data_IF_896533857005
#
_entry.id   IF_896533857005
#
_cell.length_a   1.000
_cell.length_b   1.000
_cell.length_c   1.000
_cell.angle_alpha   90.00
_cell.angle_beta   90.00
_cell.angle_gamma   90.00
#
_symmetry.space_group_name_H-M   'P 1'
#
loop_
_entity.id
_entity.type
_entity.pdbx_description
1 polymer ?
#
# COMPACT_ATOMS: atom_id res chain seq x y z
N UNK A 1 -18.91 -1.63 -10.07
CA UNK A 1 -19.67 -1.84 -8.90
C UNK A 1 -19.47 -0.87 -8.16
N UNK A 2 -19.87 0.49 -7.99
CA UNK A 2 -19.29 1.58 -7.35
C UNK A 2 -19.66 1.30 -6.06
N UNK A 3 -18.16 1.66 -5.17
CA UNK A 3 -18.10 1.51 -3.82
C UNK A 3 -19.23 2.12 -2.82
N UNK A 4 -20.58 1.71 -2.73
CA UNK A 4 -21.17 2.69 -1.81
C UNK A 4 -20.99 2.07 -0.87
N UNK A 5 -19.89 2.37 0.16
CA UNK A 5 -19.72 2.32 1.52
C UNK A 5 -18.88 3.22 2.07
N UNK A 6 -18.10 4.12 2.00
CA UNK A 6 -17.71 5.10 1.90
C UNK A 6 -17.80 6.39 2.77
N UNK A 7 -19.42 6.65 2.33
CA UNK A 7 -20.12 7.88 2.54
C UNK A 7 -20.20 8.04 4.10
N UNK A 8 -20.62 7.89 5.09
CA UNK A 8 -20.38 7.68 6.54
C UNK A 8 -19.04 8.33 6.97
N UNK A 9 -18.00 7.42 6.86
CA UNK A 9 -16.40 7.88 7.45
C UNK A 9 -15.61 8.79 6.70
N UNK A 10 -16.36 8.91 5.41
CA UNK A 10 -15.47 9.85 4.74
C UNK A 10 -16.30 11.57 5.06
N UNK A 11 -17.22 11.54 5.72
CA UNK A 11 -18.38 12.72 6.34
C UNK A 11 -17.31 13.03 7.71
N UNK A 12 -16.63 11.91 8.09
CA UNK A 12 -15.98 12.27 9.43
C UNK A 12 -14.17 12.58 9.36
N UNK A 13 -14.23 12.21 7.99
CA UNK A 13 -12.44 12.58 7.37
C UNK A 13 -12.85 13.53 6.86
N UNK A 14 -13.18 13.82 6.36
CA UNK A 14 -13.10 15.36 5.42
C UNK A 14 -13.28 16.39 5.93
N UNK A 15 -13.79 16.67 7.59
CA UNK A 15 -13.92 17.43 8.70
C UNK A 15 -13.01 17.76 9.66
N UNK A 16 -11.23 17.43 8.92
CA UNK A 16 -10.17 17.73 9.32
C UNK A 16 -9.85 19.07 9.53
N UNK A 17 -10.77 20.50 8.61
CA UNK A 17 -10.54 21.52 8.71
C UNK A 17 -11.98 22.54 9.13
N UNK A 18 -12.69 21.72 9.46
CA UNK A 18 -13.62 22.15 10.09
C UNK A 18 -14.21 21.70 11.55
N UNK A 19 -14.07 22.18 12.12
CA UNK A 19 -14.49 21.86 13.59
C UNK A 19 -15.53 20.57 14.00
N UNK A 20 -15.04 19.17 14.21
CA UNK A 20 -16.05 18.38 14.14
C UNK A 20 -17.29 18.65 14.74
N UNK A 21 -18.56 18.07 14.32
CA UNK A 21 -19.38 18.28 15.14
C UNK A 21 -18.73 17.02 16.54
N UNK A 22 -19.49 17.51 17.55
CA UNK A 22 -18.66 16.78 18.97
C UNK A 22 -19.43 15.29 18.79
N UNK A 23 -18.47 13.91 19.01
CA UNK A 23 -18.56 12.78 18.72
C UNK A 23 -19.23 12.49 20.21
N UNK A 24 -20.55 12.27 20.56
CA UNK A 24 -21.20 12.22 21.37
C UNK A 24 -20.69 10.47 21.91
N UNK A 25 -19.99 10.95 23.40
CA UNK A 25 -19.15 10.16 24.09
C UNK A 25 -19.99 9.22 25.13
N UNK A 26 -20.00 7.77 24.72
CA UNK A 26 -20.85 7.24 25.97
C UNK A 26 -20.47 6.87 27.06
N UNK A 27 -20.93 7.15 27.79
CA UNK A 27 -20.27 6.46 29.62
C UNK A 27 -20.51 4.77 29.07
N UNK A 28 -19.76 4.03 29.54
CA UNK A 28 -19.36 2.56 29.38
C UNK A 28 -19.12 1.74 30.56
N UNK A 29 -20.27 1.02 31.07
CA UNK A 29 -20.23 0.34 32.37
C UNK A 29 -19.01 -1.20 31.87
N UNK A 30 -17.77 -1.44 32.43
CA UNK A 30 -16.85 -2.31 31.60
C UNK A 30 -17.02 -3.39 32.28
N UNK A 31 -17.84 -3.49 33.54
CA UNK A 31 -18.05 -4.59 34.23
C UNK A 31 -19.44 -5.55 33.40
N UNK A 32 -20.42 -4.66 32.67
CA UNK A 32 -21.03 -5.50 32.17
C UNK A 32 -20.62 -6.32 30.93
N UNK A 33 -19.45 -5.46 30.26
CA UNK A 33 -19.03 -6.06 28.91
C UNK A 33 -18.05 -7.16 29.41
N UNK A 34 -17.41 -7.06 30.26
CA UNK A 34 -16.56 -8.51 30.31
C UNK A 34 -16.84 -9.54 30.63
N UNK A 35 -18.02 -9.87 31.13
CA UNK A 35 -18.92 -11.27 31.36
C UNK A 35 -19.05 -11.57 29.16
N UNK A 36 -19.63 -10.66 28.56
CA UNK A 36 -19.54 -10.68 26.89
C UNK A 36 -18.35 -11.46 26.63
N UNK A 37 -17.17 -10.88 26.74
CA UNK A 37 -15.67 -11.19 25.94
C UNK A 37 -15.68 -12.01 26.86
N UNK A 38 -15.93 -13.28 27.67
CA UNK A 38 -15.79 -14.31 28.44
C UNK A 38 -16.91 -15.24 27.32
N UNK A 39 -17.75 -14.82 27.28
CA UNK A 39 -18.70 -15.57 26.50
C UNK A 39 -18.66 -15.88 25.06
N UNK A 40 -17.90 -14.70 24.54
CA UNK A 40 -17.59 -14.49 22.89
C UNK A 40 -16.61 -15.83 22.86
N UNK A 41 -15.20 -16.09 23.64
CA UNK A 41 -14.41 -16.76 23.55
C UNK A 41 -14.70 -18.68 23.81
N UNK A 42 -16.02 -18.88 23.99
CA UNK A 42 -16.68 -20.06 24.34
C UNK A 42 -17.57 -20.66 23.16
N UNK A 43 -17.59 -19.55 21.93
CA UNK A 43 -18.55 -19.49 20.99
C UNK A 43 -17.25 -20.30 20.25
N UNK A 44 -17.63 -21.60 19.70
CA UNK A 44 -16.59 -21.96 18.38
C UNK A 44 -16.26 -21.09 17.05
N UNK A 45 -17.91 -20.70 16.99
CA UNK A 45 -17.87 -20.01 15.79
C UNK A 45 -17.27 -18.72 15.57
N UNK A 46 -17.27 -18.07 16.38
CA UNK A 46 -16.70 -16.35 16.88
C UNK A 46 -14.68 -16.91 17.06
N UNK A 47 -14.62 -17.53 17.89
CA UNK A 47 -13.45 -18.14 17.52
C UNK A 47 -12.76 -18.24 15.87
N UNK A 48 -13.15 -18.81 15.17
CA UNK A 48 -12.64 -18.79 13.54
C UNK A 48 -12.88 -17.96 12.85
N UNK A 49 -13.67 -16.54 13.17
CA UNK A 49 -13.59 -15.72 12.57
C UNK A 49 -12.27 -14.52 13.09
N UNK A 50 -11.19 -14.65 14.19
CA UNK A 50 -10.51 -14.29 14.97
C UNK A 50 -8.78 -15.13 14.51
N UNK A 51 -7.63 -14.43 13.63
CA UNK A 51 -6.67 -15.30 13.97
C UNK A 51 -5.73 -15.85 15.31
N UNK A 52 -6.14 -14.77 16.44
CA UNK A 52 -5.20 -14.85 17.32
C UNK A 52 -5.76 -15.29 18.81
N UNK A 53 -7.18 -16.62 18.32
CA UNK A 53 -8.37 -16.88 19.69
C UNK A 53 -7.54 -17.13 20.94
N UNK A 54 -6.89 -18.28 20.74
CA UNK A 54 -6.06 -18.53 21.75
C UNK A 54 -5.54 -17.97 22.75
N UNK A 55 -4.56 -17.15 21.99
CA UNK A 55 -3.51 -16.17 22.32
C UNK A 55 -4.33 -15.19 22.96
N UNK A 56 -4.98 -14.48 22.35
CA UNK A 56 -6.11 -13.34 23.37
C UNK A 56 -7.29 -14.38 24.38
N UNK A 57 -7.55 -15.12 24.16
CA UNK A 57 -8.20 -15.89 24.91
C UNK A 57 -7.49 -15.77 26.37
N UNK A 58 -6.05 -16.54 26.54
CA UNK A 58 -5.17 -16.78 27.24
C UNK A 58 -4.84 -15.18 27.55
N UNK A 59 -4.87 -14.09 26.88
CA UNK A 59 -4.31 -13.21 27.73
C UNK A 59 -5.56 -12.04 28.23
N UNK A 60 -6.54 -12.11 27.33
CA UNK A 60 -7.99 -11.82 28.74
C UNK A 60 -8.18 -12.34 29.53
N UNK A 61 -8.23 -13.76 29.66
CA UNK A 61 -8.33 -14.55 30.82
C UNK A 61 -7.64 -14.10 32.51
N UNK A 62 -5.76 -13.58 31.99
CA UNK A 62 -5.00 -13.26 32.64
C UNK A 62 -5.31 -11.77 33.40
N UNK A 63 -6.48 -11.21 32.95
CA UNK A 63 -6.78 -10.08 33.04
C UNK A 63 -8.66 -9.73 33.41
N UNK A 64 -8.78 -11.10 34.40
CA UNK A 64 -10.71 -11.89 33.95
C UNK A 64 -11.43 -11.38 33.47
N UNK A 65 -10.70 -11.32 32.19
CA UNK A 65 -11.79 -10.48 30.29
C UNK A 65 -11.97 -9.02 30.69
N UNK A 66 -11.70 -8.31 31.70
CA UNK A 66 -12.07 -6.92 31.22
C UNK A 66 -11.48 -6.44 30.26
N UNK A 67 -12.11 -5.19 29.68
CA UNK A 67 -11.69 -4.54 27.99
C UNK A 67 -10.68 -4.03 28.05
N UNK A 68 -10.05 -3.75 27.02
CA UNK A 68 -8.26 -3.06 27.05
C UNK A 68 -8.65 -1.82 26.27
N UNK A 69 -9.31 -1.84 24.86
CA UNK A 69 -9.62 -1.29 23.51
C UNK A 69 -10.95 -0.46 23.84
N UNK A 70 -12.03 -0.52 24.52
CA UNK A 70 -12.94 -0.21 25.38
C UNK A 70 -12.96 0.42 26.49
N UNK A 71 -13.22 1.47 26.32
CA UNK A 71 -13.19 2.55 27.70
C UNK A 71 -13.99 3.37 27.71
N UNK A 72 -14.33 3.90 29.35
CA UNK A 72 -14.79 5.53 29.02
C UNK A 72 -14.43 6.65 28.33
N UNK A 73 -15.26 7.18 27.19
CA UNK A 73 -14.95 8.41 26.03
C UNK A 73 -14.85 7.59 24.80
N UNK A 74 -15.25 6.16 24.52
CA UNK A 74 -15.90 5.33 23.48
C UNK A 74 -16.76 6.63 22.62
N UNK A 75 -16.38 6.58 21.52
CA UNK A 75 -15.62 5.66 20.36
C UNK A 75 -14.29 6.01 19.58
N UNK A 76 -13.94 7.31 20.85
CA UNK A 76 -12.45 7.96 20.43
C UNK A 76 -11.51 7.26 19.79
N UNK A 77 -11.19 6.45 21.27
CA UNK A 77 -10.00 5.05 21.16
C UNK A 77 -10.05 4.29 19.69
N UNK A 78 -11.48 3.46 19.84
CA UNK A 78 -11.67 2.32 18.51
C UNK A 78 -11.52 3.45 17.26
N UNK A 79 -12.41 4.47 17.36
CA UNK A 79 -11.97 5.26 15.92
C UNK A 79 -10.90 5.45 15.82
N UNK A 80 -10.04 5.95 16.21
CA UNK A 80 -8.09 5.94 16.23
C UNK A 80 -7.25 4.74 15.81
N UNK A 81 -7.64 3.67 16.43
CA UNK A 81 -7.31 2.38 15.92
C UNK A 81 -8.04 2.29 14.40
N UNK A 82 -9.32 1.91 14.33
CA UNK A 82 -9.82 1.51 12.60
C UNK A 82 -9.00 2.44 12.41
N UNK A 83 -9.24 3.68 12.04
CA UNK A 83 -8.01 4.90 11.30
C UNK A 83 -6.78 4.20 10.69
N UNK A 84 -5.87 3.57 11.23
CA UNK A 84 -4.70 2.78 11.44
C UNK A 84 -5.10 2.17 10.23
N UNK A 85 -6.18 0.76 10.22
CA UNK A 85 -6.86 -0.09 9.41
C UNK A 85 -6.91 0.28 8.59
N UNK A 86 -7.53 1.52 8.34
CA UNK A 86 -7.77 1.77 6.89
C UNK A 86 -7.04 2.12 5.93
N UNK A 87 -5.89 2.66 6.60
CA UNK A 87 -5.10 3.85 6.27
C UNK A 87 -3.62 2.47 5.88
N UNK A 88 -4.21 1.36 6.41
CA UNK A 88 -3.63 -0.15 6.19
C UNK A 88 -3.08 -0.42 4.49
N UNK A 89 -3.68 0.14 3.54
CA UNK A 89 -3.62 0.27 2.29
C UNK A 89 -2.72 0.90 1.36
N UNK A 90 -2.18 2.36 2.35
CA UNK A 90 -1.04 2.86 2.56
C UNK A 90 0.08 2.57 2.19
N UNK A 91 0.03 1.13 3.05
CA UNK A 91 1.60 0.25 3.51
C UNK A 91 1.09 -1.06 2.65
N UNK A 92 -0.09 -0.79 1.43
CA UNK A 92 -0.44 -2.25 0.60
C UNK A 92 -0.74 -3.29 1.21
N UNK A 93 -1.19 -3.21 2.52
CA UNK A 93 -2.15 -4.47 3.28
C UNK A 93 -3.50 -3.86 2.84
N UNK A 94 -4.28 -4.88 3.11
CA UNK A 94 -5.83 -4.80 3.13
C UNK A 94 -6.81 -4.48 4.61
N UNK A 95 -7.27 -3.36 4.46
CA UNK A 95 -7.89 -2.97 5.22
C UNK A 95 -8.74 -4.55 6.23
N UNK A 96 -9.82 -5.05 5.12
CA UNK A 96 -10.32 -6.64 5.63
C UNK A 96 -9.34 -7.34 6.74
N UNK A 97 -8.33 -7.77 6.44
CA UNK A 97 -7.28 -8.52 7.36
C UNK A 97 -7.31 -8.15 8.79
N UNK A 98 -8.07 -6.92 9.23
CA UNK A 98 -7.96 -5.87 10.53
C UNK A 98 -9.60 -5.81 10.69
N UNK A 99 -10.43 -6.64 10.18
CA UNK A 99 -11.83 -6.40 10.38
C UNK A 99 -12.56 -5.36 10.31
N UNK A 100 -12.11 -4.42 9.43
CA UNK A 100 -12.41 -3.44 9.27
C UNK A 100 -14.13 -2.91 8.71
N UNK A 101 -15.07 -4.52 7.88
CA UNK A 101 -15.91 -3.72 7.63
C UNK A 101 -16.89 -4.27 8.44
N UNK A 102 -16.53 -5.68 9.48
CA UNK A 102 -16.96 -6.00 10.20
C UNK A 102 -17.13 -4.56 12.01
N UNK A 103 -16.12 -3.82 12.14
CA UNK A 103 -15.92 -3.05 13.30
C UNK A 103 -16.49 -1.52 12.03
N UNK A 104 -16.75 -1.36 11.49
CA UNK A 104 -17.78 -0.33 11.06
C UNK A 104 -18.88 -0.95 11.16
N UNK A 105 -19.66 -2.09 10.80
CA UNK A 105 -21.06 -2.14 11.49
C UNK A 105 -21.49 -2.43 12.52
N UNK A 106 -20.66 -2.47 13.26
CA UNK A 106 -20.67 -2.64 14.48
C UNK A 106 -21.06 -0.98 15.52
N UNK A 107 -19.32 -0.59 14.80
CA UNK A 107 -19.66 1.03 15.43
C UNK A 107 -21.09 1.47 14.71
N UNK A 108 -21.44 1.54 13.89
CA UNK A 108 -23.04 2.06 13.11
C UNK A 108 -23.91 1.63 14.22
N UNK A 109 -24.21 0.47 14.02
CA UNK A 109 -25.51 -0.32 14.94
C UNK A 109 -25.01 0.00 16.31
N UNK A 110 -23.79 0.38 17.41
CA UNK A 110 -23.76 1.16 18.86
C UNK A 110 -23.92 2.41 18.19
N UNK A 111 -23.18 3.34 17.26
CA UNK A 111 -23.66 4.67 17.85
C UNK A 111 -25.39 5.40 17.27
N UNK A 112 -25.87 4.38 16.46
CA UNK A 112 -27.17 4.67 15.70
C UNK A 112 -28.50 4.51 16.89
N UNK A 113 -28.30 3.34 18.35
CA UNK A 113 -28.71 3.61 19.14
C UNK A 113 -30.36 3.15 19.17
N UNK A 114 -30.53 1.75 20.05
CA UNK A 114 -32.17 1.22 19.41
C UNK A 114 -32.22 0.03 20.05
N UNK A 115 -31.10 -0.69 20.02
CA UNK A 115 -31.55 -2.01 21.37
C UNK A 115 -30.33 -2.16 22.29
N UNK A 116 -30.44 -1.48 23.38
CA UNK A 116 -29.34 -1.26 24.53
C UNK A 116 -29.35 -2.63 25.16
N UNK A 117 -29.88 -3.60 24.76
CA UNK A 117 -30.01 -4.98 25.56
C UNK A 117 -28.91 -5.51 24.87
N UNK A 118 -28.54 -5.39 23.94
CA UNK A 118 -27.84 -6.04 23.14
C UNK A 118 -26.25 -5.01 22.85
N UNK A 119 -25.70 -4.16 23.60
CA UNK A 119 -24.84 -3.10 23.87
C UNK A 119 -23.63 -3.70 24.05
N UNK A 120 -23.70 -4.44 25.49
CA UNK A 120 -22.50 -5.16 25.92
C UNK A 120 -22.17 -6.19 24.90
N UNK A 121 -22.67 -6.81 24.27
CA UNK A 121 -22.56 -8.22 23.51
C UNK A 121 -21.82 -7.54 21.80
N UNK A 122 -22.11 -5.93 21.52
CA UNK A 122 -21.46 -5.79 20.30
C UNK A 122 -20.22 -5.05 20.58
N UNK A 123 -20.52 -4.43 22.09
CA UNK A 123 -19.23 -3.02 22.78
C UNK A 123 -17.87 -4.81 23.06
N UNK A 124 -17.96 -5.66 23.24
CA UNK A 124 -17.23 -6.67 23.77
C UNK A 124 -16.88 -7.71 22.52
N UNK A 125 -17.67 -7.94 21.85
CA UNK A 125 -17.54 -8.41 20.17
C UNK A 125 -16.39 -7.51 19.38
N UNK A 126 -16.37 -5.89 19.62
CA UNK A 126 -15.49 -4.73 18.67
C UNK A 126 -14.45 -4.92 19.66
N UNK A 127 -14.21 -5.31 21.32
CA UNK A 127 -13.04 -5.07 21.69
C UNK A 127 -12.12 -6.42 21.23
N UNK A 128 -13.02 -7.22 20.61
CA UNK A 128 -12.17 -8.61 20.59
C UNK A 128 -11.29 -8.58 18.94
N UNK A 129 -12.23 -8.05 18.19
CA UNK A 129 -12.27 -7.69 16.86
C UNK A 129 -10.85 -6.64 16.80
N UNK A 130 -11.05 -5.31 17.94
CA UNK A 130 -10.30 -4.31 17.58
C UNK A 130 -8.69 -5.15 17.76
N UNK A 131 -8.59 -5.75 19.19
CA UNK A 131 -7.31 -6.52 20.05
C UNK A 131 -6.66 -7.48 18.62
N UNK A 132 -7.28 -8.65 17.98
CA UNK A 132 -6.74 -9.13 17.32
C UNK A 132 -6.63 -8.21 15.43
N UNK A 133 -6.89 -7.34 15.13
CA UNK A 133 -6.73 -6.52 14.21
C UNK A 133 -5.11 -5.61 14.38
N UNK A 134 -5.37 -5.51 16.27
CA UNK A 134 -4.08 -4.24 16.45
C UNK A 134 -2.68 -5.52 16.55
N UNK A 135 -3.11 -6.55 16.75
CA UNK A 135 -2.10 -8.11 16.91
C UNK A 135 -1.61 -7.98 15.26
N UNK A 136 -2.51 -8.40 14.35
CA UNK A 136 -2.04 -8.81 13.13
C UNK A 136 -1.52 -7.05 12.29
N UNK A 137 -1.71 -6.23 12.54
CA UNK A 137 -1.82 -4.96 11.68
C UNK A 137 -0.31 -4.32 12.38
N UNK A 138 0.19 -4.41 13.95
CA UNK A 138 1.52 -4.36 14.42
C UNK A 138 2.66 -5.56 14.02
N UNK A 139 1.82 -6.77 13.86
CA UNK A 139 2.96 -7.96 13.48
C UNK A 139 3.48 -7.31 12.12
N UNK A 140 2.49 -7.31 11.22
CA UNK A 140 2.27 -6.76 9.82
C UNK A 140 3.45 -5.70 9.38
N UNK A 141 3.39 -4.54 10.35
CA UNK A 141 4.25 -3.59 9.83
C UNK A 141 5.63 -3.85 10.64
N UNK A 142 5.75 -4.69 11.50
CA UNK A 142 6.82 -4.69 12.33
C UNK A 142 8.00 -5.93 11.80
N UNK A 143 6.96 -6.95 10.89
CA UNK A 143 7.94 -8.26 10.66
C UNK A 143 7.53 -8.61 9.56
N UNK A 144 6.49 -8.15 8.91
CA UNK A 144 5.89 -8.64 7.30
C UNK A 144 4.58 -9.20 7.68
N UNK A 145 3.75 -9.61 6.74
CA UNK A 145 2.80 -10.73 6.95
C UNK A 145 3.77 -12.39 6.74
N UNK A 146 4.43 -12.65 6.31
CA UNK A 146 5.08 -14.07 5.79
C UNK A 146 6.58 -13.96 5.69
N UNK A 147 6.66 -14.93 6.53
CA UNK A 147 8.24 -15.04 6.79
C UNK A 147 8.67 -15.66 5.01
N UNK A 148 9.63 -14.59 4.53
CA UNK A 148 10.37 -14.57 2.65
C UNK A 148 10.66 -16.23 3.00
N UNK A 149 10.95 -16.88 3.68
CA UNK A 149 11.14 -18.91 3.51
C UNK A 149 10.63 -19.48 2.97
N UNK A 150 9.35 -18.99 3.40
CA UNK A 150 7.91 -20.47 3.17
C UNK A 150 8.22 -19.96 1.82
N UNK A 151 8.15 -18.79 1.06
CA UNK A 151 8.30 -18.83 -0.22
C UNK A 151 9.05 -19.16 -1.38
N UNK A 152 10.55 -18.93 -0.76
CA UNK A 152 11.45 -19.18 -0.87
C UNK A 152 12.67 -19.72 -0.17
N UNK A 153 12.83 -20.38 -0.05
CA UNK A 153 13.72 -21.64 0.08
C UNK A 153 15.21 -20.93 -0.05
N UNK A 154 15.51 -20.44 -0.65
CA UNK A 154 16.92 -19.37 -1.20
C UNK A 154 16.62 -18.48 -0.73
N UNK A 155 15.93 -17.71 0.19
CA UNK A 155 15.92 -16.36 1.25
C UNK A 155 16.82 -16.71 2.10
N UNK A 156 18.47 -15.89 1.57
CA UNK A 156 18.93 -15.77 2.89
C UNK A 156 19.18 -14.67 3.82
N UNK A 157 18.20 -13.71 3.58
CA UNK A 157 18.68 -12.46 4.25
C UNK A 157 18.42 -12.46 5.31
N UNK A 158 18.96 -12.16 6.07
CA UNK A 158 18.38 -12.23 8.18
C UNK A 158 16.90 -11.24 7.97
N UNK A 159 15.62 -12.29 8.35
CA UNK A 159 14.61 -11.89 8.87
C UNK A 159 14.18 -11.71 10.39
N UNK A 160 13.60 -10.51 10.44
CA UNK A 160 13.22 -10.76 11.87
C UNK A 160 12.58 -11.46 12.99
N UNK A 161 12.39 -12.25 13.92
CA UNK A 161 11.53 -12.92 13.87
C UNK A 161 11.09 -12.33 15.52
N UNK A 162 9.75 -12.64 15.82
CA UNK A 162 9.15 -12.26 17.03
C UNK A 162 8.58 -13.29 17.45
N UNK A 163 8.18 -13.03 19.07
CA UNK A 163 7.95 -14.23 19.74
C UNK A 163 6.77 -13.63 21.00
N UNK A 164 5.78 -14.00 21.80
CA UNK A 164 4.79 -14.13 22.24
C UNK A 164 4.76 -12.38 23.06
N UNK A 165 5.94 -12.45 23.22
CA UNK A 165 6.01 -10.50 23.94
C UNK A 165 6.05 -9.69 23.18
N UNK A 166 6.36 -10.04 21.91
CA UNK A 166 6.52 -8.62 21.00
C UNK A 166 5.03 -8.76 20.50
N UNK A 167 4.70 -9.99 20.07
CA UNK A 167 3.49 -10.02 19.74
C UNK A 167 2.49 -8.93 20.43
N UNK A 168 2.46 -9.42 22.09
CA UNK A 168 1.04 -9.13 22.77
C UNK A 168 1.35 -7.62 23.31
N UNK A 169 2.55 -7.48 22.84
CA UNK A 169 3.06 -5.39 23.34
C UNK A 169 2.03 -4.18 23.00
N UNK A 170 1.48 -4.23 22.05
CA UNK A 170 0.65 -3.80 21.52
C UNK A 170 -0.77 -3.58 22.28
N UNK A 171 -1.19 -4.45 23.19
CA UNK A 171 -2.28 -4.48 23.84
C UNK A 171 -1.69 -4.32 25.52
N UNK A 172 -0.56 -4.24 25.79
CA UNK A 172 0.08 -4.10 26.97
C UNK A 172 0.32 -2.36 27.33
N UNK A 173 0.46 -1.69 25.81
CA UNK A 173 0.71 -0.10 25.94
C UNK A 173 0.11 0.95 26.42
N UNK A 174 0.41 1.53 27.26
CA UNK A 174 -0.54 2.45 27.43
C UNK A 174 -0.80 3.63 26.64
N UNK A 175 -0.19 3.47 25.49
CA UNK A 175 -0.91 4.31 24.42
C UNK A 175 -0.96 3.50 23.42
N UNK A 176 -1.90 2.52 23.36
CA UNK A 176 -1.92 2.26 21.74
C UNK A 176 -1.77 2.68 20.62
N UNK A 177 -2.34 3.85 20.34
CA UNK A 177 -2.15 5.01 19.27
C UNK A 177 -0.93 5.54 19.05
N UNK A 178 -0.44 5.85 19.96
CA UNK A 178 1.01 6.02 20.06
C UNK A 178 1.96 4.93 19.39
N UNK A 179 1.82 3.81 19.88
CA UNK A 179 2.68 2.64 19.88
C UNK A 179 2.17 2.10 18.12
N UNK A 180 0.75 2.42 17.82
CA UNK A 180 0.71 2.29 15.99
C UNK A 180 1.01 3.54 15.55
N UNK A 181 1.69 4.74 15.74
CA UNK A 181 1.97 5.28 14.99
C UNK A 181 3.52 5.22 15.02
N UNK A 182 4.45 4.90 16.00
CA UNK A 182 5.43 4.44 15.99
C UNK A 182 6.48 3.51 15.37
N UNK A 183 5.50 2.12 15.05
CA UNK A 183 5.87 1.02 14.92
C UNK A 183 6.00 1.16 12.88
N UNK A 184 5.65 2.17 12.75
CA UNK A 184 4.99 2.70 11.06
C UNK A 184 6.55 2.81 10.48
N UNK A 185 7.11 1.87 9.39
CA UNK A 185 8.62 2.31 8.81
C UNK A 185 8.41 3.46 8.28
N UNK A 186 9.53 4.22 8.95
CA UNK A 186 10.16 5.61 8.66
C UNK A 186 11.21 5.96 8.07
N UNK A 187 11.70 4.64 6.72
CA UNK A 187 12.85 5.16 6.18
C UNK A 187 12.27 5.59 5.04
N UNK A 188 12.97 6.77 4.35
CA UNK A 188 12.85 7.67 3.72
C UNK A 188 12.56 6.90 2.21
N UNK A 189 13.09 5.75 1.38
CA UNK A 189 12.96 4.86 0.64
C UNK A 189 11.42 4.17 0.87
N UNK A 190 10.75 3.79 1.85
CA UNK A 190 9.78 3.71 2.21
C UNK A 190 8.44 4.28 2.40
N UNK A 191 8.43 5.49 2.47
CA UNK A 191 7.73 6.58 2.21
C UNK A 191 7.55 6.88 0.90
N UNK A 192 8.82 6.99 0.02
CA UNK A 192 8.79 7.62 -1.30
C UNK A 192 7.87 6.21 -1.83
N UNK A 193 7.86 5.04 -1.84
CA UNK A 193 7.48 3.93 -2.61
C UNK A 193 5.63 4.17 -1.83
N UNK A 194 5.32 4.38 -0.68
CA UNK A 194 3.96 4.65 -0.26
C UNK A 194 3.67 5.82 -1.31
N UNK A 195 4.06 6.79 -1.18
CA UNK A 195 3.71 7.74 -2.37
C UNK A 195 3.24 7.24 -3.74
N UNK A 196 4.72 6.77 -4.52
CA UNK A 196 4.66 6.02 -5.44
C UNK A 196 2.84 4.99 -5.88
N UNK A 197 3.02 4.29 -4.62
CA UNK A 197 1.75 3.30 -5.15
C UNK A 197 0.42 4.47 -4.91
N UNK A 198 0.50 5.45 -3.90
CA UNK A 198 -0.56 6.08 -4.12
C UNK A 198 -1.07 6.70 -5.62
N UNK A 199 0.01 7.49 -5.79
CA UNK A 199 -0.18 8.11 -7.15
C UNK A 199 -0.69 6.81 -8.34
N UNK A 200 -0.07 5.85 -8.25
CA UNK A 200 -0.57 4.65 -8.83
C UNK A 200 -1.52 4.29 -9.03
N UNK A 201 -2.44 4.27 -7.50
CA UNK A 201 -3.69 4.15 -7.33
C UNK A 201 -4.92 4.83 -7.71
N UNK A 202 -4.54 6.75 -7.60
CA UNK A 202 -5.23 7.51 -8.14
C UNK A 202 -5.63 7.86 -9.47
N UNK A 203 -4.27 7.26 -10.09
CA UNK A 203 -4.29 7.15 -11.64
C UNK A 203 -4.78 6.21 -12.10
N UNK A 204 -5.01 5.13 -11.43
CA UNK A 204 -5.54 3.64 -11.73
C UNK A 204 -7.35 4.50 -11.98
N UNK A 205 -7.90 4.94 -10.79
CA UNK A 205 -8.81 5.87 -10.17
C UNK A 205 -9.36 6.66 -11.67
N UNK A 206 -8.80 7.89 -11.79
CA UNK A 206 -9.11 8.83 -12.55
C UNK A 206 -8.66 8.45 -14.31
N UNK A 207 -7.98 8.08 -14.19
CA UNK A 207 -7.30 7.84 -15.80
C UNK A 207 -7.57 6.76 -16.95
N UNK A 208 -7.86 6.29 -17.96
CA UNK A 208 -7.70 4.97 -18.51
C UNK A 208 -6.33 4.57 -18.86
N UNK A 209 -6.08 3.39 -18.76
CA UNK A 209 -5.05 2.68 -19.11
C UNK A 209 -4.90 2.03 -20.80
N UNK A 210 -5.17 2.48 -21.66
CA UNK A 210 -5.31 1.79 -23.28
C UNK A 210 -3.95 0.97 -23.24
N UNK A 211 -4.62 -0.19 -24.07
CA UNK A 211 -3.07 -0.86 -24.66
C UNK A 211 -2.54 -0.27 -25.88
N UNK A 212 -1.47 -0.58 -25.90
CA UNK A 212 -0.67 0.55 -27.36
C UNK A 212 -0.35 -0.54 -28.35
N UNK A 213 -1.37 -0.91 -29.80
CA UNK A 213 -0.76 -1.81 -30.23
C UNK A 213 0.60 -1.55 -30.93
N UNK A 214 1.10 -3.18 -31.64
CA UNK A 214 2.26 -2.94 -32.07
C UNK A 214 2.24 -1.86 -33.36
N UNK A 215 3.04 -1.50 -33.85
CA UNK A 215 3.36 -0.37 -34.86
C UNK A 215 3.38 -1.50 -36.05
N UNK A 216 2.79 -0.91 -37.20
CA UNK A 216 2.99 -1.57 -38.81
C UNK A 216 4.00 -1.67 -39.10
N UNK A 217 5.01 -1.09 -38.50
CA UNK A 217 7.04 -1.41 -38.32
C UNK A 217 7.71 -1.61 -37.65
N UNK A 218 8.53 -2.91 -37.65
CA UNK A 218 9.01 -3.57 -36.58
C UNK A 218 9.48 -2.97 -35.72
N UNK A 219 9.73 -1.57 -36.03
CA UNK A 219 10.26 -0.64 -34.75
C UNK A 219 10.35 0.34 -35.27
N UNK A 220 10.38 1.75 -34.48
CA UNK A 220 10.08 2.99 -34.58
C UNK A 220 11.42 3.75 -34.16
N UNK A 221 11.85 4.82 -34.99
CA UNK A 221 13.36 5.10 -34.67
C UNK A 221 12.89 6.78 -35.67
N UNK A 222 13.97 7.74 -34.88
CA UNK A 222 13.77 9.31 -35.03
C UNK A 222 13.46 9.21 -36.78
N UNK A 223 11.83 10.56 -36.30
CA UNK A 223 11.84 10.69 -38.33
C UNK A 223 10.42 10.42 -38.52
N UNK A 224 10.56 8.73 -37.82
CA UNK A 224 9.48 7.74 -38.56
C UNK A 224 7.67 8.68 -38.12
N UNK A 225 6.79 8.48 -39.05
CA UNK A 225 5.59 8.48 -38.52
C UNK A 225 4.55 7.57 -38.36
N UNK A 226 3.62 7.41 -37.06
CA UNK A 226 3.17 6.38 -36.71
C UNK A 226 2.08 6.52 -36.07
N UNK A 227 0.64 6.14 -36.06
CA UNK A 227 -0.45 6.68 -35.69
C UNK A 227 -0.41 5.64 -34.39
N UNK A 228 0.23 4.92 -33.69
CA UNK A 228 0.22 4.15 -32.51
C UNK A 228 1.17 5.46 -31.72
N UNK A 229 2.13 6.32 -31.94
CA UNK A 229 2.83 7.73 -31.23
C UNK A 229 1.95 8.56 -30.15
N UNK A 230 0.61 8.83 -30.22
CA UNK A 230 -0.35 9.35 -29.79
C UNK A 230 -0.45 8.96 -28.29
N UNK A 231 -0.77 7.36 -28.52
CA UNK A 231 -0.69 6.53 -27.23
C UNK A 231 0.64 6.21 -26.34
N UNK A 232 1.82 6.20 -27.25
CA UNK A 232 2.94 6.15 -26.27
C UNK A 232 3.44 7.46 -25.62
N UNK A 233 2.65 8.28 -26.22
CA UNK A 233 3.11 9.74 -25.88
C UNK A 233 2.22 9.95 -24.36
N UNK A 234 1.09 9.42 -24.71
CA UNK A 234 0.26 9.61 -23.55
C UNK A 234 0.47 8.89 -22.53
N UNK A 235 1.11 7.50 -22.56
CA UNK A 235 1.66 6.44 -21.59
C UNK A 235 2.66 6.99 -20.94
N UNK A 236 3.92 8.38 -21.35
CA UNK A 236 5.01 8.85 -21.37
C UNK A 236 4.25 9.83 -20.23
N UNK A 237 3.80 10.31 -20.57
CA UNK A 237 2.74 11.55 -19.76
C UNK A 237 2.31 11.31 -18.78
N UNK A 238 1.57 10.02 -18.70
CA UNK A 238 1.57 9.24 -16.69
C UNK A 238 1.99 8.87 -16.41
N UNK A 239 3.12 8.23 -16.85
CA UNK A 239 4.26 7.96 -16.00
C UNK A 239 5.14 9.06 -15.47
N UNK A 240 5.36 10.18 -16.62
CA UNK A 240 6.55 11.37 -15.73
C UNK A 240 7.67 11.02 -16.93
N UNK A 241 7.45 10.75 -17.88
CA UNK A 241 8.81 10.69 -18.61
C UNK A 241 9.26 11.41 -19.97
N UNK A 242 7.53 11.65 -20.17
CA UNK A 242 7.42 12.87 -21.35
C UNK A 242 7.96 14.28 -21.02
N UNK A 243 8.90 14.62 -22.24
CA UNK A 243 9.84 15.91 -21.89
C UNK A 243 9.09 17.32 -21.96
N UNK A 244 8.94 18.43 -20.87
CA UNK A 244 7.96 19.16 -20.70
C UNK A 244 7.14 19.51 -19.82
N UNK A 245 7.06 17.67 -19.57
CA UNK A 245 6.72 17.81 -17.62
C UNK A 245 7.81 18.11 -17.27
N UNK A 246 7.97 18.80 -15.97
CA UNK A 246 9.02 19.06 -15.11
C UNK A 246 9.15 17.96 -13.79
N UNK A 247 7.81 17.75 -13.98
CA UNK A 247 8.45 16.54 -12.68
C UNK A 247 6.53 15.76 -12.79
N UNK A 248 6.70 14.19 -12.48
CA UNK A 248 5.61 13.62 -12.55
C UNK A 248 4.05 14.95 -11.80
N UNK A 249 2.91 13.74 -12.52
CA UNK A 249 2.13 15.82 -12.13
C UNK A 249 1.65 15.58 -10.98
N UNK A 250 2.45 16.82 -9.65
CA UNK A 250 2.55 16.60 -8.40
C UNK A 250 0.48 17.43 -8.20
N UNK A 251 -0.15 16.74 -7.50
CA UNK A 251 -1.28 17.48 -6.99
C UNK A 251 -1.38 18.79 -6.96
N UNK A 252 -2.29 19.98 -8.14
CA UNK A 252 -2.50 21.11 -7.41
C UNK A 252 -0.92 21.92 -8.45
N UNK A 253 -0.19 21.57 -9.04
CA UNK A 253 0.28 22.64 -9.40
C UNK A 253 0.53 22.44 -11.32
N UNK A 254 -0.25 24.12 -11.65
CA UNK A 254 -0.24 24.33 -12.98
C UNK A 254 0.76 25.29 -13.45
N UNK A 255 0.90 24.82 -15.13
CA UNK A 255 2.03 25.35 -15.69
C UNK A 255 1.64 25.31 -17.59
N UNK A 256 1.21 26.33 -18.11
CA UNK A 256 1.35 26.82 -19.23
C UNK A 256 1.76 26.42 -20.21
N UNK A 257 2.42 25.71 -20.23
CA UNK A 257 2.76 24.37 -21.68
C UNK A 257 1.22 23.49 -22.24
N UNK A 258 0.02 24.17 -22.28
CA UNK A 258 -1.48 23.49 -22.53
C UNK A 258 -1.73 23.33 -23.62
N UNK A 259 -0.23 22.57 -24.70
CA UNK A 259 -1.29 22.65 -26.42
C UNK A 259 -2.16 20.96 -25.84
N UNK A 260 -1.91 19.86 -25.72
CA UNK A 260 -2.51 19.00 -25.23
C UNK A 260 -2.94 18.55 -24.17
N UNK A 261 -2.95 19.54 -22.65
CA UNK A 261 -3.86 19.14 -21.22
C UNK A 261 -5.56 19.14 -21.43
N UNK A 262 -5.46 19.81 -22.37
CA UNK A 262 -7.26 19.81 -22.63
C UNK A 262 -8.19 18.78 -23.07
N UNK A 263 -7.02 17.34 -23.40
CA UNK A 263 -7.54 16.30 -24.06
C UNK A 263 -7.96 15.24 -23.15
N UNK A 264 -8.16 15.51 -21.65
CA UNK A 264 -7.70 14.60 -21.26
C UNK A 264 -9.49 13.82 -20.29
N UNK A 265 -10.37 13.42 -21.33
CA UNK A 265 -11.00 12.24 -21.45
C UNK A 265 -11.22 11.57 -22.72
N UNK A 266 -9.98 10.94 -23.25
CA UNK A 266 -9.90 10.26 -24.55
C UNK A 266 -10.01 8.94 -23.70
N UNK A 267 -10.85 7.72 -24.60
CA UNK A 267 -10.33 6.20 -24.85
C UNK A 267 -9.30 5.92 -25.96
N UNK A 268 -8.86 5.14 -25.91
CA UNK A 268 -7.94 4.48 -27.43
C UNK A 268 -8.61 5.01 -28.13
N UNK A 269 -9.60 5.00 -28.74
CA UNK A 269 -10.89 5.86 -30.07
C UNK A 269 -10.08 6.78 -30.32
N UNK A 270 -10.18 7.82 -29.06
CA UNK A 270 -9.58 9.62 -29.94
C UNK A 270 -8.58 9.83 -30.00
N UNK A 271 -7.39 8.92 -28.90
CA UNK A 271 -6.18 9.21 -29.36
C UNK A 271 -5.69 8.50 -30.52
N UNK A 272 -6.22 7.32 -31.42
CA UNK A 272 -5.85 6.87 -32.04
C UNK A 272 -6.68 7.78 -33.52
N UNK A 273 -7.26 8.20 -32.83
CA UNK A 273 -8.03 9.39 -34.10
C UNK A 273 -7.40 10.79 -34.45
N UNK A 274 -6.47 11.17 -33.15
CA UNK A 274 -5.66 11.99 -34.00
C UNK A 274 -4.61 11.72 -35.14
N UNK A 275 -4.44 10.89 -35.81
CA UNK A 275 -4.01 9.79 -36.89
C UNK A 275 -2.26 10.18 -36.62
N UNK A 276 -1.37 10.06 -37.49
CA UNK A 276 0.07 9.94 -37.27
C UNK A 276 0.88 10.65 -37.03
N UNK A 277 1.63 10.86 -36.24
CA UNK A 277 2.25 11.88 -35.41
C UNK A 277 3.95 11.77 -35.63
N UNK A 278 4.61 12.41 -35.70
CA UNK A 278 6.22 12.20 -36.00
C UNK A 278 7.23 11.75 -35.13
N UNK A 279 7.79 11.15 -35.16
CA UNK A 279 8.70 10.32 -33.99
C UNK A 279 10.07 11.41 -33.84
N UNK A 280 9.58 12.49 -32.94
CA UNK A 280 10.22 13.92 -32.81
C UNK A 280 11.68 13.52 -32.03
N UNK A 281 12.32 14.03 -31.81
CA UNK A 281 13.47 14.66 -31.02
C UNK A 281 13.08 14.22 -28.99
N UNK A 282 11.96 15.15 -28.76
CA UNK A 282 11.62 15.31 -27.53
C UNK A 282 10.90 14.16 -27.24
N UNK A 283 10.18 13.05 -28.09
CA UNK A 283 9.65 11.82 -28.03
C UNK A 283 10.72 10.78 -27.79
N UNK A 284 11.98 10.98 -28.12
CA UNK A 284 13.08 9.89 -28.25
C UNK A 284 13.69 10.08 -26.99
N UNK A 285 13.72 11.42 -26.47
CA UNK A 285 14.56 11.45 -25.10
C UNK A 285 13.74 11.03 -24.29
N UNK A 286 12.70 11.12 -24.58
CA UNK A 286 11.24 10.83 -23.57
C UNK A 286 11.09 9.00 -23.42
N UNK A 287 11.21 8.42 -24.16
CA UNK A 287 11.78 6.90 -24.60
C UNK A 287 12.84 6.47 -23.75
N UNK A 288 13.79 7.39 -24.28
CA UNK A 288 15.18 6.94 -23.44
C UNK A 288 15.35 6.70 -21.97
N UNK A 289 14.74 8.06 -21.51
CA UNK A 289 14.09 7.92 -19.99
C UNK A 289 13.75 6.84 -19.25
N UNK A 290 12.52 6.19 -20.12
CA UNK A 290 11.75 5.27 -19.58
C UNK A 290 12.62 3.97 -20.21
N UNK A 291 13.29 4.01 -21.22
CA UNK A 291 13.83 2.81 -21.44
C UNK A 291 15.23 2.25 -20.15
N UNK A 292 15.78 4.07 -19.67
CA UNK A 292 16.47 3.51 -18.81
C UNK A 292 15.80 3.26 -17.16
N UNK A 293 14.74 3.62 -16.58
CA UNK A 293 13.64 3.47 -15.96
C UNK A 293 13.15 2.01 -15.64
N UNK A 294 13.22 1.56 -16.88
CA UNK A 294 12.59 0.64 -17.06
C UNK A 294 13.56 -0.57 -16.99
N UNK A 295 14.93 -0.73 -16.94
CA UNK A 295 15.78 -1.55 -17.43
C UNK A 295 16.25 -1.54 -18.71
N UNK A 296 15.46 -1.32 -19.85
CA UNK A 296 15.72 -1.94 -21.35
C UNK A 296 16.72 -0.89 -21.66
N UNK A 297 17.06 -1.56 -22.81
CA UNK A 297 18.43 -1.11 -23.85
C UNK A 297 17.72 0.57 -24.48
N UNK A 298 18.75 1.53 -23.47
CA UNK A 298 18.86 2.86 -23.88
C UNK A 298 19.12 3.56 -25.55
N UNK A 299 18.07 3.19 -25.81
CA UNK A 299 18.35 3.21 -27.79
C UNK A 299 17.62 4.54 -28.40
N UNK A 300 16.23 4.38 -26.93
CA UNK A 300 15.63 5.63 -28.35
C UNK A 300 14.74 5.14 -28.93
N UNK A 301 14.61 3.65 -29.41
CA UNK A 301 14.18 3.15 -30.49
C UNK A 301 12.58 2.54 -29.84
N UNK A 302 11.72 2.42 -30.22
CA UNK A 302 10.43 1.97 -30.31
C UNK A 302 10.24 0.67 -30.58
N UNK A 303 10.85 -0.29 -29.98
CA UNK A 303 10.29 -2.31 -30.39
C UNK A 303 9.50 -2.58 -29.54
N UNK A 304 9.57 -4.17 -30.13
CA UNK A 304 8.38 -5.23 -29.38
C UNK A 304 8.49 -4.81 -27.66
N UNK A 305 10.35 -4.76 -27.37
CA UNK A 305 10.58 -4.82 -26.17
C UNK A 305 9.57 -3.51 -25.39
N UNK A 306 10.15 -2.79 -26.23
CA UNK A 306 9.63 -1.16 -25.15
C UNK A 306 7.76 -1.29 -25.44
N UNK A 307 7.10 -1.84 -26.31
CA UNK A 307 5.67 -1.64 -26.51
C UNK A 307 5.09 -2.56 -25.53
N UNK A 308 5.77 -3.99 -25.14
CA UNK A 308 5.38 -5.04 -24.19
C UNK A 308 5.34 -3.73 -22.74
N UNK A 309 6.39 -3.24 -22.55
CA UNK A 309 7.16 -2.68 -21.15
C UNK A 309 6.04 -1.52 -21.56
N UNK A 310 5.61 -1.05 -22.23
CA UNK A 310 4.80 -0.10 -22.10
C UNK A 310 3.47 -0.74 -21.68
N UNK A 311 3.00 -1.80 -22.50
CA UNK A 311 1.97 -2.49 -22.07
C UNK A 311 1.49 -3.18 -20.61
N UNK A 312 2.38 -2.89 -20.02
CA UNK A 312 1.81 -3.65 -18.53
C UNK A 312 1.26 -2.83 -17.79
N UNK A 313 0.36 -3.37 -17.38
CA UNK A 313 -1.21 -3.01 -16.88
C UNK A 313 -0.54 -1.85 -15.61
N UNK A 314 -1.57 -0.91 -14.89
CA UNK A 314 -1.14 -0.40 -13.64
C UNK A 314 -1.55 -1.06 -12.77
N UNK A 315 -2.39 -2.06 -12.40
CA UNK A 315 -2.37 -3.33 -11.45
C UNK A 315 -1.02 -3.96 -11.13
N UNK A 316 -0.50 -4.05 -12.46
CA UNK A 316 0.54 -4.68 -12.18
C UNK A 316 2.04 -4.00 -11.47
N UNK A 317 1.76 -2.53 -11.63
CA UNK A 317 2.62 -1.67 -10.96
C UNK A 317 2.13 -1.76 -9.43
N UNK A 318 1.15 -1.56 -9.41
CA UNK A 318 0.78 -1.37 -7.81
C UNK A 318 1.37 -2.55 -6.55
N UNK A 319 0.75 -3.75 -7.33
CA UNK A 319 1.42 -4.73 -7.10
C UNK A 319 2.58 -5.38 -6.78
N UNK A 320 3.75 -4.92 -7.80
CA UNK A 320 4.85 -4.73 -7.37
C UNK A 320 5.40 -3.73 -6.37
N UNK A 321 4.45 -2.19 -6.27
CA UNK A 321 4.91 -1.62 -5.21
C UNK A 321 4.60 -2.00 -3.68
N UNK A 322 3.18 -2.59 -4.01
CA UNK A 322 2.87 -3.69 -2.52
C UNK A 322 3.78 -4.83 -2.38
N UNK A 323 4.16 -5.41 -2.65
CA UNK A 323 5.31 -6.26 -2.75
C UNK A 323 6.81 -6.31 -2.25
N UNK A 324 7.16 -5.02 -3.25
CA UNK A 324 8.02 -4.22 -2.30
C UNK A 324 8.11 -3.52 -0.99
N UNK A 325 6.62 -2.87 -0.79
CA UNK A 325 6.52 -3.00 0.79
C UNK A 325 6.59 -3.54 1.57
N UNK A 326 6.27 -4.60 1.39
CA UNK A 326 6.09 -5.91 2.27
C UNK A 326 7.47 -6.32 2.29
N UNK A 327 8.59 -6.68 1.39
CA UNK A 327 10.24 -6.54 0.96
C UNK A 327 10.44 -5.81 2.21
N UNK A 328 10.35 -4.73 2.42
CA UNK A 328 11.00 -3.48 2.73
C UNK A 328 10.65 -3.91 4.82
N UNK A 329 9.91 -4.72 5.35
CA UNK A 329 9.28 -5.60 6.25
C UNK A 329 10.12 -5.96 6.75
N UNK A 330 10.71 -7.12 6.00
CA UNK A 330 11.58 -8.03 5.97
C UNK A 330 12.75 -7.78 6.82
N UNK A 331 13.36 -6.89 5.82
CA UNK A 331 14.90 -6.30 6.27
C UNK A 331 14.95 -5.05 6.79
N UNK A 332 15.43 -4.82 8.01
CA UNK A 332 16.10 -4.05 8.54
C UNK A 332 17.22 -3.68 8.88
N UNK A 333 17.36 -2.49 7.43
CA UNK A 333 18.72 -1.70 7.12
C UNK A 333 19.28 -1.39 8.86
N UNK A 334 20.36 -0.97 9.06
CA UNK A 334 20.70 -0.21 10.16
C UNK A 334 20.58 1.12 10.11
N UNK A 335 19.84 2.05 10.81
CA UNK A 335 19.69 3.34 10.95
C UNK A 335 21.10 3.80 10.85
N UNK A 336 22.00 3.35 11.67
CA UNK A 336 23.11 4.01 11.96
C UNK A 336 24.41 2.77 11.59
N UNK A 337 25.33 3.56 10.90
CA UNK A 337 26.82 2.62 10.81
C UNK A 337 27.35 2.30 9.09
N UNK A 338 27.81 1.56 8.92
CA UNK A 338 28.40 1.56 7.17
C UNK A 338 27.50 -0.23 7.29
N UNK A 339 26.79 -0.05 6.10
CA UNK A 339 26.90 -1.21 5.38
C UNK A 339 26.44 -0.95 3.81
N UNK A 340 26.64 -2.33 3.08
CA UNK A 340 26.38 -2.52 1.75
C UNK A 340 25.37 -2.88 1.29
N UNK A 341 24.99 -2.86 0.66
CA UNK A 341 23.30 -3.27 -0.33
C UNK A 341 23.58 -3.86 -1.74
N UNK A 342 23.41 -5.04 -1.68
CA UNK A 342 23.31 -5.39 -3.45
C UNK A 342 21.68 -5.74 -3.62
N UNK A 343 21.51 -4.66 -4.69
CA UNK A 343 20.21 -4.57 -5.45
C UNK A 343 20.50 -6.12 -6.86
N UNK A 344 20.37 -7.39 -6.52
CA UNK A 344 20.68 -7.95 -7.60
C UNK A 344 19.87 -8.13 -8.52
N UNK A 345 18.28 -7.60 -8.86
CA UNK A 345 17.68 -7.14 -10.00
C UNK A 345 18.06 -5.47 -10.81
N UNK A 346 18.44 -4.54 -10.16
CA UNK A 346 19.37 -3.64 -10.49
C UNK A 346 20.54 -3.27 -10.57
N UNK A 347 21.09 -4.64 -10.47
CA UNK A 347 23.00 -4.88 -10.83
C UNK A 347 23.76 -3.74 -10.12
N UNK A 348 22.97 -3.29 -9.17
CA UNK A 348 23.77 -2.46 -8.38
C UNK A 348 24.87 -3.02 -7.09
N UNK A 349 25.67 -2.42 -6.34
CA UNK A 349 26.00 -1.94 -5.08
C UNK A 349 26.17 -0.48 -4.75
N UNK A 350 25.48 -0.35 -3.48
CA UNK A 350 25.47 1.14 -2.86
C UNK A 350 26.27 0.76 -1.33
N UNK A 351 26.89 1.59 -1.06
CA UNK A 351 27.66 1.45 0.16
C UNK A 351 27.10 2.60 1.15
N UNK A 352 26.56 2.87 2.39
CA UNK A 352 25.50 3.78 2.89
C UNK A 352 26.36 3.39 4.52
N UNK A 353 26.57 4.90 4.44
CA UNK A 353 26.91 5.18 6.23
C UNK A 353 25.86 6.20 7.03
N UNK A 354 25.64 6.15 7.88
CA UNK A 354 24.71 6.40 8.56
C UNK A 354 23.18 7.14 7.84
N UNK A 355 22.81 6.15 7.02
CA UNK A 355 21.84 6.79 6.07
C UNK A 355 22.06 7.02 4.76
N UNK A 356 23.16 7.71 4.27
CA UNK A 356 23.82 8.59 3.50
C UNK A 356 24.87 7.72 2.52
N UNK A 357 24.48 7.67 1.17
CA UNK A 357 25.29 7.03 -0.25
C UNK A 357 26.06 7.47 0.05
N UNK A 358 27.67 6.94 0.47
CA UNK A 358 29.02 7.02 -0.03
C UNK A 358 29.37 6.98 -1.45
N UNK A 359 29.10 5.33 -2.01
CA UNK A 359 29.32 5.07 -3.26
C UNK A 359 27.96 4.24 -4.13
N UNK A 360 28.60 3.54 -5.36
CA UNK A 360 27.67 2.92 -6.18
C UNK A 360 28.70 2.66 -6.84
N UNK A 361 28.11 1.19 -7.47
CA UNK A 361 29.45 0.28 -8.53
C UNK A 361 28.27 -0.78 -9.24
N UNK A 362 28.25 -0.83 -10.74
CA UNK A 362 27.63 -1.71 -11.49
C UNK A 362 28.21 -3.17 -10.91
N UNK A 363 27.50 -4.35 -10.73
CA UNK A 363 27.92 -5.41 -9.77
C UNK A 363 27.52 -6.83 -11.14
N UNK A 364 28.04 -7.57 -11.88
CA UNK A 364 27.44 -8.75 -12.20
C UNK A 364 26.97 -10.21 -11.12
N UNK A 365 26.01 -10.50 -11.21
CA UNK A 365 25.52 -11.56 -10.56
C UNK A 365 25.44 -13.18 -11.12
N UNK A 366 25.00 -13.51 -11.13
CA UNK A 366 25.49 -15.26 -11.34
C UNK A 366 24.00 -15.36 -11.77
N UNK A 367 24.07 -16.09 -13.37
CA UNK A 367 22.90 -16.22 -13.50
C UNK A 367 21.63 -17.25 -13.15
N UNK A 368 20.47 -16.97 -13.44
CA UNK A 368 19.67 -17.79 -12.43
C UNK A 368 19.59 -19.02 -13.09
N UNK A 369 19.75 -20.06 -12.34
CA UNK A 369 20.07 -21.28 -11.71
C UNK A 369 19.24 -22.22 -12.05
N UNK A 370 17.47 -21.64 -12.34
CA UNK A 370 16.39 -22.14 -12.31
C UNK A 370 15.25 -21.33 -12.62
N UNK A 371 14.31 -22.63 -13.46
CA UNK A 371 12.78 -22.28 -13.90
C UNK A 371 11.99 -21.00 -12.94
N UNK A 372 12.06 -21.73 -11.52
CA UNK A 372 11.50 -20.95 -10.70
C UNK A 372 12.08 -19.60 -10.82
N UNK A 373 13.16 -19.02 -10.39
CA UNK A 373 13.72 -17.86 -10.28
C UNK A 373 13.38 -16.40 -11.50
N UNK A 374 12.68 -17.03 -12.54
CA UNK A 374 12.50 -16.56 -13.82
C UNK A 374 11.07 -15.95 -13.60
N UNK A 375 10.11 -16.62 -12.76
CA UNK A 375 8.55 -16.36 -12.21
C UNK A 375 8.42 -15.54 -11.20
N UNK A 376 9.48 -15.34 -10.18
CA UNK A 376 9.13 -14.63 -9.07
C UNK A 376 9.35 -13.35 -8.71
N UNK A 377 10.58 -12.73 -10.07
CA UNK A 377 11.32 -11.84 -9.94
C UNK A 377 11.19 -10.88 -11.44
N UNK A 378 9.83 -11.26 -12.12
CA UNK A 378 9.43 -10.14 -13.28
C UNK A 378 8.14 -10.07 -13.63
#
# INVERSE_FOLDING_TARGET
MSLAGCDMLDKYIDRAEATPDPVVQRDIDLEDVQPQVRKLFAIGSFRDEIVHADTLQRHYRSRDYRPILIHDGFPSQALGIMRFFMDAEAHGLQPEWYHVPALQQLLDEVLRGGDDGLLDEKLARMEVLLADGVLLYARHLRFGMFDPRRIDRAYHLPVTQYGLRELLEPLEATNVLAFLRNIQPSNGRYRKLQQALQSYRDMRREYRWPSIPMPAQDKLEVGDTSSVLPLVAYRLMLTGELFGSLHAPVPGAFQAVDLPALAFRFDSTRLTSMGAIVYDSMLVRSIMRYQERHGLLVDGIIGSRTIGRLNRSIDAYIDQMGINLERFRWLRYPDQGRYIVVNIPDYHLRAVNDGELETTMKVCVGEPKSRWYAGAYA
#
